data_IF_584553895481
#
_entry.id   IF_584553895481
#
_cell.length_a   1.000
_cell.length_b   1.000
_cell.length_c   1.000
_cell.angle_alpha   90.00
_cell.angle_beta   90.00
_cell.angle_gamma   90.00
#
_symmetry.space_group_name_H-M   'P 1'
#
loop_
_entity.id
_entity.type
_entity.pdbx_description
1 polymer ?
#
# COMPACT_ATOMS: atom_id res chain seq x y z
N UNK A 1 -1.76 10.88 -8.29
CA UNK A 1 -2.56 10.37 -6.85
C UNK A 1 -1.98 10.83 -5.82
N UNK A 2 -2.84 11.99 -4.95
CA UNK A 2 -2.28 12.22 -3.95
C UNK A 2 -2.47 11.56 -2.67
N UNK A 3 -2.49 10.67 -2.46
CA UNK A 3 -2.40 9.96 -1.35
C UNK A 3 -0.99 9.54 -0.65
N UNK A 4 -0.58 10.39 -0.05
CA UNK A 4 0.48 10.18 0.67
C UNK A 4 0.83 8.68 1.21
N UNK A 5 -0.12 8.19 2.26
CA UNK A 5 0.06 7.37 2.78
C UNK A 5 -0.09 5.92 1.74
N UNK A 6 -0.62 6.28 0.71
CA UNK A 6 -0.29 4.53 0.04
C UNK A 6 0.81 4.61 -0.99
N UNK A 7 0.68 6.39 -1.53
CA UNK A 7 2.05 6.18 -1.89
C UNK A 7 3.88 5.83 -1.09
N UNK A 8 3.60 6.36 -0.45
CA UNK A 8 5.20 5.77 0.87
C UNK A 8 4.70 4.23 0.30
N UNK A 9 3.77 3.70 1.10
CA UNK A 9 3.96 1.96 1.24
C UNK A 9 4.70 1.41 0.02
N UNK A 10 3.82 2.35 -1.18
CA UNK A 10 4.06 1.27 -2.81
C UNK A 10 5.50 1.93 -3.04
N UNK A 11 5.73 2.83 -2.57
CA UNK A 11 7.47 3.25 -2.77
C UNK A 11 8.27 2.13 -1.91
N UNK A 12 8.15 2.16 -0.38
CA UNK A 12 9.21 1.09 -0.02
C UNK A 12 8.11 -0.34 -0.90
N UNK A 13 7.32 -0.90 -1.03
CA UNK A 13 7.46 -2.07 -1.65
C UNK A 13 8.27 -1.83 -3.33
N UNK A 14 8.28 -1.36 -4.00
CA UNK A 14 9.20 -1.01 -4.82
C UNK A 14 10.66 -1.40 -4.53
N UNK A 15 10.62 -0.23 -3.80
CA UNK A 15 12.31 -0.43 -3.29
C UNK A 15 12.66 -1.71 -2.72
N UNK A 16 11.99 -2.50 -2.32
CA UNK A 16 12.49 -4.16 -1.98
C UNK A 16 11.95 -5.29 -2.81
N UNK A 17 11.38 -4.43 -4.32
CA UNK A 17 11.22 -5.04 -5.07
C UNK A 17 9.97 -6.44 -4.61
N UNK A 18 9.41 -6.02 -3.70
CA UNK A 18 8.26 -7.01 -3.47
C UNK A 18 7.26 -6.60 -5.07
N UNK A 19 7.05 -5.41 -5.56
CA UNK A 19 6.56 -5.02 -6.81
C UNK A 19 7.25 -4.21 -7.53
N UNK A 20 7.07 -4.63 -8.65
CA UNK A 20 7.62 -3.82 -10.22
C UNK A 20 7.60 -2.37 -10.29
N UNK A 21 8.61 -1.75 -10.77
CA UNK A 21 7.87 -0.94 -11.19
C UNK A 21 6.44 -0.02 -12.11
N UNK A 22 6.32 -1.16 -13.00
CA UNK A 22 5.06 -1.36 -13.91
C UNK A 22 3.82 -1.43 -12.80
N UNK A 23 3.77 -1.98 -11.98
CA UNK A 23 2.91 -2.75 -10.81
C UNK A 23 2.38 -1.45 -10.33
N UNK A 24 3.70 -0.86 -9.71
CA UNK A 24 3.67 -0.02 -8.78
C UNK A 24 3.22 1.50 -9.64
N UNK A 25 3.38 1.84 -10.77
CA UNK A 25 2.69 2.76 -11.76
C UNK A 25 1.07 2.73 -11.99
N UNK A 26 1.04 1.54 -11.75
CA UNK A 26 -0.38 1.15 -12.31
C UNK A 26 -1.64 1.14 -10.75
N UNK A 27 -0.67 1.09 -9.37
CA UNK A 27 -0.92 0.94 -8.52
C UNK A 27 -0.98 2.58 -7.87
N UNK A 28 -0.13 3.09 -8.31
CA UNK A 28 -0.16 4.79 -8.03
C UNK A 28 -1.28 5.52 -8.56
N UNK A 29 -2.17 5.33 -9.34
CA UNK A 29 -2.73 5.47 -10.46
C UNK A 29 -4.38 5.32 -10.47
N UNK A 30 -4.34 4.13 -8.94
CA UNK A 30 -5.63 2.98 -8.72
C UNK A 30 -5.72 3.16 -7.07
N UNK A 31 -6.56 4.14 -6.42
CA UNK A 31 -6.63 4.11 -5.36
C UNK A 31 -7.30 2.66 -4.52
N UNK A 32 -7.84 2.01 -5.05
CA UNK A 32 -8.70 0.72 -4.80
C UNK A 32 -7.32 -0.65 -4.85
N UNK A 33 -7.24 -0.09 -6.28
CA UNK A 33 -6.24 -1.50 -6.13
C UNK A 33 -4.72 -1.09 -5.11
N UNK A 34 -4.44 -0.44 -5.25
CA UNK A 34 -3.35 0.16 -3.76
C UNK A 34 -3.39 -0.21 -2.78
N UNK A 35 -5.08 0.05 -2.12
CA UNK A 35 -5.67 -0.41 -0.68
C UNK A 35 -5.98 -1.95 -1.12
N UNK A 36 -6.10 -2.72 -2.06
CA UNK A 36 -6.39 -3.56 -1.72
C UNK A 36 -5.00 -4.45 -1.82
N UNK A 37 -4.10 -4.48 -2.55
CA UNK A 37 -2.40 -4.66 -2.34
C UNK A 37 -2.17 -4.57 -1.69
N UNK A 38 -2.17 -3.13 -1.12
CA UNK A 38 -1.02 -3.34 0.01
C UNK A 38 -1.31 -3.73 1.40
N UNK A 39 -3.32 -4.17 1.55
CA UNK A 39 -4.06 -5.20 2.77
C UNK A 39 -3.47 -6.24 2.45
N UNK A 40 -3.10 -7.16 1.20
CA UNK A 40 -3.01 -8.33 1.17
C UNK A 40 -1.95 -8.79 1.66
N UNK A 41 -0.91 -7.72 1.32
CA UNK A 41 0.53 -8.09 1.42
C UNK A 41 1.12 -7.42 3.33
N UNK A 42 -0.18 -6.47 3.55
CA UNK A 42 0.07 -7.06 5.31
C UNK A 42 -0.37 -8.12 6.16
N UNK A 43 -1.71 -8.69 5.53
CA UNK A 43 -1.88 -9.84 5.62
C UNK A 43 -0.75 -11.24 5.31
N UNK A 44 -0.34 -11.33 4.49
CA UNK A 44 0.21 -12.52 3.69
C UNK A 44 1.54 -12.68 3.59
N UNK A 45 2.78 -11.07 3.75
CA UNK A 45 4.02 -10.78 3.74
C UNK A 45 4.19 -10.57 5.41
N UNK A 46 5.08 -11.26 5.92
CA UNK A 46 5.26 -10.52 7.32
C UNK A 46 6.54 -9.89 7.24
N UNK A 47 6.34 -8.90 6.36
CA UNK A 47 7.47 -7.85 7.11
C UNK A 47 6.68 -6.91 8.16
N UNK A 48 7.67 -6.44 9.09
CA UNK A 48 7.54 -5.33 10.04
C UNK A 48 7.25 -4.02 9.31
N UNK A 49 8.05 -3.65 8.79
CA UNK A 49 8.12 -2.56 8.05
C UNK A 49 6.94 -1.77 7.18
N UNK A 50 6.36 -3.35 6.62
CA UNK A 50 4.52 -2.88 5.86
C UNK A 50 3.67 -2.82 7.04
N UNK A 51 4.48 -4.26 7.91
CA UNK A 51 3.14 -3.75 8.78
C UNK A 51 2.72 -2.60 10.29
N UNK A 52 4.15 -1.82 9.99
CA UNK A 52 4.30 -0.69 11.00
C UNK A 52 3.57 0.19 9.76
N UNK A 53 3.83 0.61 8.57
CA UNK A 53 3.37 1.67 7.98
C UNK A 53 1.86 1.50 7.46
N UNK A 54 1.13 0.13 7.59
CA UNK A 54 -0.13 0.21 7.32
C UNK A 54 -0.50 0.57 8.66
N UNK A 55 -0.46 0.10 10.11
CA UNK A 55 -0.91 0.33 10.97
C UNK A 55 -1.02 1.56 11.52
N UNK A 56 0.19 2.42 11.01
CA UNK A 56 0.69 3.99 11.51
C UNK A 56 -0.43 4.64 10.98
N UNK A 57 -1.59 3.60 9.44
CA UNK A 57 -2.28 5.15 8.66
C UNK A 57 -3.67 3.93 8.94
N UNK A 58 -3.55 3.44 9.59
CA UNK A 58 -5.12 2.26 9.92
C UNK A 58 -6.29 3.24 9.55
N UNK A 59 -6.48 4.23 10.59
CA UNK A 59 -7.69 5.21 10.25
C UNK A 59 -8.08 5.60 8.48
N UNK A 60 -6.88 5.89 8.20
CA UNK A 60 -7.15 5.96 6.38
C UNK A 60 -7.58 4.64 5.70
N UNK A 61 -6.94 3.69 5.87
CA UNK A 61 -7.58 2.30 5.34
C UNK A 61 -8.99 2.44 6.00
N UNK A 62 -9.48 2.22 6.58
CA UNK A 62 -10.65 2.09 7.60
C UNK A 62 -11.97 3.09 6.26
N UNK A 63 -11.51 4.42 6.42
CA UNK A 63 -11.73 5.37 5.32
C UNK A 63 -12.38 4.68 4.08
N UNK A 64 -11.09 4.20 3.48
CA UNK A 64 -11.13 3.67 2.26
C UNK A 64 -12.27 2.23 1.85
N UNK A 65 -12.31 2.10 3.21
CA UNK A 65 -13.38 0.26 2.98
C UNK A 65 -14.48 1.31 2.97
N UNK A 66 -15.23 2.38 3.48
CA UNK A 66 -16.17 2.66 3.19
C UNK A 66 -17.06 2.87 2.45
N UNK A 67 -16.51 2.98 1.69
CA UNK A 67 -16.61 3.22 -0.19
C UNK A 67 -17.03 2.35 -0.90
#
# INVERSE_FOLDING_TARGET
MENKPLESILNYLKDENVISKKEFDYLNNDEAAAKNSILYYYDNVDDPNVNMLVEMNWDYFLELEEE
#
